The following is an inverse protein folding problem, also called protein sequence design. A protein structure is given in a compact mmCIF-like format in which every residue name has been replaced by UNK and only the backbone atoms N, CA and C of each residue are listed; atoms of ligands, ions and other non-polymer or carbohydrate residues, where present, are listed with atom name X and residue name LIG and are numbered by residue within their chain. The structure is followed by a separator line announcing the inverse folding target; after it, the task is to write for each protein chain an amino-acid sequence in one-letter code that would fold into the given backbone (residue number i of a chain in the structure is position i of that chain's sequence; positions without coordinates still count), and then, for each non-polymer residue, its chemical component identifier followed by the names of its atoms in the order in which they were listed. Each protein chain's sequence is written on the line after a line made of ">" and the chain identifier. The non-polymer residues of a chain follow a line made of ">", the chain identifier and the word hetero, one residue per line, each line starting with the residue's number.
data_IF_442411464653
#
_entry.id   IF_442411464653
#
_cell.length_a   1.000
_cell.length_b   1.000
_cell.length_c   1.000
_cell.angle_alpha   90.00
_cell.angle_beta   90.00
_cell.angle_gamma   90.00
#
_symmetry.space_group_name_H-M   'P 1'
#
loop_
_entity.id
_entity.type
_entity.pdbx_description
1 polymer ?
#
# COMPACT_ATOMS: atom_id res chain seq x y z
N UNK A 1 -22.94 1.42 -9.58
CA UNK A 1 -21.11 1.15 -9.18
C UNK A 1 -20.54 1.24 -9.87
N UNK A 2 -20.55 1.49 -11.53
CA UNK A 2 -19.77 1.82 -12.19
C UNK A 2 -18.92 3.28 -12.15
N UNK A 3 -19.82 4.52 -11.70
CA UNK A 3 -18.93 5.44 -11.58
C UNK A 3 -18.37 5.63 -10.45
N UNK A 4 -18.41 4.31 -8.92
CA UNK A 4 -17.60 4.69 -8.16
C UNK A 4 -16.10 3.89 -8.71
N UNK A 5 -16.28 2.77 -9.52
CA UNK A 5 -14.92 2.21 -9.92
C UNK A 5 -14.09 2.96 -10.68
N UNK A 6 -15.02 3.56 -11.60
CA UNK A 6 -14.30 4.52 -12.29
C UNK A 6 -13.68 5.76 -11.63
N UNK A 7 -13.84 6.50 -10.93
CA UNK A 7 -13.40 7.16 -9.88
C UNK A 7 -11.85 6.50 -9.40
N UNK A 8 -12.32 5.21 -8.46
CA UNK A 8 -10.99 4.77 -7.84
C UNK A 8 -10.24 4.25 -8.79
N UNK A 9 -10.22 3.93 -9.71
CA UNK A 9 -9.36 3.69 -10.82
C UNK A 9 -8.85 4.24 -11.78
N UNK A 10 -8.77 5.81 -11.71
CA UNK A 10 -8.79 6.65 -12.42
C UNK A 10 -9.08 6.59 -13.89
N UNK A 11 -10.32 6.33 -13.74
CA UNK A 11 -10.65 6.14 -15.52
C UNK A 11 -10.69 4.92 -15.88
N UNK A 12 -10.44 3.71 -15.35
CA UNK A 12 -10.00 2.53 -15.45
C UNK A 12 -8.29 2.87 -16.11
N UNK A 13 -7.64 3.56 -16.15
CA UNK A 13 -6.31 3.65 -16.55
C UNK A 13 -5.77 2.33 -15.86
N UNK A 14 -5.99 2.25 -14.44
CA UNK A 14 -5.28 0.94 -13.53
C UNK A 14 -6.26 -0.29 -13.81
N UNK A 15 -5.96 -1.01 -14.34
CA UNK A 15 -6.45 -2.50 -13.96
C UNK A 15 -6.24 -3.60 -12.75
N UNK A 16 -7.40 -4.61 -12.08
CA UNK A 16 -6.86 -4.93 -10.83
C UNK A 16 -5.61 -6.16 -11.01
N UNK A 17 -5.11 -6.58 -12.59
CA UNK A 17 -4.00 -7.35 -12.61
C UNK A 17 -2.97 -6.76 -12.22
N UNK A 18 -2.70 -5.41 -12.66
CA UNK A 18 -1.62 -4.33 -12.21
C UNK A 18 -0.71 -3.73 -11.08
N UNK A 19 0.13 -4.28 -10.35
CA UNK A 19 0.86 -4.12 -9.20
C UNK A 19 0.26 -2.45 -8.51
N UNK A 20 0.37 -1.59 -9.57
CA UNK A 20 -0.28 -0.61 -8.88
C UNK A 20 -2.10 0.28 -8.42
N UNK A 21 -2.51 -1.01 -9.36
CA UNK A 21 -3.73 -0.89 -8.65
C UNK A 21 -4.16 -0.57 -7.12
N UNK A 22 -3.41 -1.57 -6.07
CA UNK A 22 -3.87 -1.41 -4.83
C UNK A 22 -3.47 -0.16 -4.49
N UNK A 23 -2.20 0.69 -5.07
CA UNK A 23 -1.74 1.83 -4.85
C UNK A 23 -2.70 2.97 -5.10
N UNK A 24 -3.22 2.99 -6.07
CA UNK A 24 -4.38 3.82 -6.72
C UNK A 24 -5.22 3.93 -6.25
N UNK A 25 -6.06 2.58 -5.56
CA UNK A 25 -7.25 2.17 -5.09
C UNK A 25 -7.10 3.26 -3.47
N UNK A 26 -6.59 3.00 -2.51
CA UNK A 26 -5.67 3.85 -1.29
C UNK A 26 -5.36 5.04 -1.69
N UNK A 27 -4.79 5.43 -2.64
CA UNK A 27 -4.63 6.57 -2.81
C UNK A 27 -6.07 7.58 -3.11
N UNK A 28 -7.26 7.15 -4.15
CA UNK A 28 -8.13 8.10 -3.95
C UNK A 28 -9.41 7.88 -2.68
N UNK A 29 -8.96 6.52 -2.26
CA UNK A 29 -9.80 6.57 -1.24
C UNK A 29 -9.57 7.58 0.12
N UNK A 30 -8.39 6.91 0.54
CA UNK A 30 -7.64 7.90 1.90
C UNK A 30 -8.00 9.20 1.39
N UNK A 31 -7.95 9.96 0.04
CA UNK A 31 -8.55 11.51 -0.25
C UNK A 31 -9.87 11.89 -0.06
N UNK A 32 -10.57 10.66 -0.30
CA UNK A 32 -11.74 11.39 -0.62
C UNK A 32 -12.37 11.07 0.82
N UNK A 33 -12.33 10.27 1.99
CA UNK A 33 -12.34 10.28 3.10
C UNK A 33 -11.46 11.59 3.90
N UNK A 34 -10.39 12.08 3.46
CA UNK A 34 -10.33 13.10 4.11
C UNK A 34 -10.43 14.44 3.71
N UNK A 35 -10.91 14.69 2.85
CA UNK A 35 -12.01 15.83 2.59
C UNK A 35 -12.95 15.86 3.33
N UNK A 36 -14.18 14.66 3.51
CA UNK A 36 -15.45 15.18 4.27
C UNK A 36 -14.80 15.09 5.58
N UNK A 37 -13.96 14.57 6.01
CA UNK A 37 -13.59 14.06 7.38
C UNK A 37 -12.97 15.64 8.06
N UNK A 38 -11.80 16.69 7.08
CA UNK A 38 -11.73 17.73 7.36
C UNK A 38 -13.03 18.87 7.12
N UNK A 39 -14.09 18.61 6.64
CA UNK A 39 -14.99 19.45 6.28
C UNK A 39 -15.61 19.44 7.72
N UNK A 40 -15.94 18.13 8.41
CA UNK A 40 -16.50 17.84 9.59
C UNK A 40 -15.86 18.66 10.90
N UNK A 41 -14.40 18.59 10.68
CA UNK A 41 -13.63 19.18 11.96
C UNK A 41 -13.63 20.72 11.64
N UNK A 42 -13.28 21.22 10.54
CA UNK A 42 -13.82 22.65 10.52
C UNK A 42 -15.40 23.34 11.14
N UNK A 43 -15.86 22.34 10.66
CA UNK A 43 -17.17 22.64 11.80
C UNK A 43 -17.25 22.43 13.00
N UNK A 44 -16.65 21.85 13.09
CA UNK A 44 -16.31 21.56 15.04
C UNK A 44 -15.95 22.62 15.69
N UNK A 45 -14.19 22.85 14.58
CA UNK A 45 -13.39 23.93 15.59
C UNK A 45 -13.91 25.16 15.36
N UNK A 46 -14.97 25.45 14.74
CA UNK A 46 -15.37 26.90 14.44
C UNK A 46 -16.55 26.79 15.21
N UNK A 47 -17.67 25.96 15.35
CA UNK A 47 -18.95 26.25 16.14
C UNK A 47 -19.14 25.61 17.57
N UNK A 48 -17.84 24.59 18.20
CA UNK A 48 -18.38 24.42 19.13
C UNK A 48 -16.72 24.63 19.85
N UNK A 49 -15.65 24.73 19.17
CA UNK A 49 -14.44 25.03 19.95
C UNK A 49 -14.03 26.79 19.88
N UNK A 50 -14.50 27.24 18.82
CA UNK A 50 -14.09 28.27 18.36
C UNK A 50 -12.40 28.29 18.80
N UNK A 51 -12.40 27.85 18.02
CA UNK A 51 -10.71 27.41 17.43
C UNK A 51 -10.16 28.01 16.18
N UNK A 52 -10.23 29.18 15.86
CA UNK A 52 -10.23 29.47 14.28
C UNK A 52 -9.08 29.29 13.88
N UNK A 53 -8.01 29.00 14.32
CA UNK A 53 -6.72 28.89 14.04
C UNK A 53 -6.19 27.23 13.19
N UNK A 54 -6.51 26.41 14.06
CA UNK A 54 -6.96 25.24 14.00
C UNK A 54 -8.05 25.08 12.33
N UNK A 55 -9.00 25.61 12.67
CA UNK A 55 -9.74 25.52 11.60
C UNK A 55 -9.37 26.01 10.15
N UNK A 56 -8.13 27.27 10.35
CA UNK A 56 -7.71 27.75 9.17
C UNK A 56 -6.59 26.37 8.87
N UNK A 57 -5.67 25.66 9.71
CA UNK A 57 -4.99 24.80 9.11
C UNK A 57 -6.12 23.26 8.42
N UNK A 58 -7.05 23.15 8.94
CA UNK A 58 -7.75 21.94 8.50
C UNK A 58 -8.59 22.39 6.72
N UNK A 59 -8.74 24.16 6.75
CA UNK A 59 -9.10 24.23 5.18
C UNK A 59 -7.82 24.19 4.20
N UNK A 60 -6.76 24.64 5.25
CA UNK A 60 -5.37 24.44 4.14
C UNK A 60 -5.24 22.77 3.55
N UNK A 61 -5.78 21.85 4.30
CA UNK A 61 -5.56 20.73 4.76
C UNK A 61 -6.44 20.49 3.57
N UNK A 62 -7.69 20.69 3.46
CA UNK A 62 -8.52 20.41 2.48
C UNK A 62 -8.27 21.21 0.96
N UNK A 63 -7.24 21.95 1.08
CA UNK A 63 -6.81 22.55 -0.19
C UNK A 63 -5.94 21.74 -0.70
N UNK A 64 -4.98 21.15 0.29
CA UNK A 64 -3.67 20.48 -0.54
C UNK A 64 -4.57 19.00 -0.81
N UNK A 65 -5.67 18.10 0.13
CA UNK A 65 -6.29 16.81 -0.80
C UNK A 65 -6.55 17.18 -1.75
N UNK A 66 -7.47 18.05 -2.21
CA UNK A 66 -8.28 18.57 -3.50
C UNK A 66 -6.74 18.77 -4.58
N UNK A 67 -6.20 19.34 -4.21
CA UNK A 67 -5.15 19.71 -4.53
C UNK A 67 -4.37 18.33 -5.81
N UNK A 68 -3.62 17.48 -4.49
CA UNK A 68 -3.22 15.78 -4.71
C UNK A 68 -4.66 15.34 -5.41
N UNK A 69 -5.43 14.92 -5.17
CA UNK A 69 -6.72 14.66 -5.65
C UNK A 69 -6.70 14.64 -7.16
N UNK A 70 -6.92 16.09 -7.52
CA UNK A 70 -6.48 16.81 -9.01
C UNK A 70 -5.24 16.09 -9.96
N UNK A 71 -4.47 16.39 -8.98
CA UNK A 71 -3.02 15.97 -9.38
C UNK A 71 -2.73 14.37 -10.20
N UNK A 72 -3.04 13.50 -9.01
CA UNK A 72 -3.42 12.20 -9.39
C UNK A 72 -4.19 11.79 -9.99
N UNK A 73 -5.89 12.48 -10.34
CA UNK A 73 -6.56 12.43 -11.64
C UNK A 73 -5.48 12.90 -13.24
N UNK A 74 -5.03 13.76 -13.46
CA UNK A 74 -4.21 14.05 -14.32
C UNK A 74 -3.15 13.46 -14.75
N UNK A 75 -2.41 13.15 -13.44
CA UNK A 75 -1.02 12.28 -13.88
C UNK A 75 -0.54 11.06 -14.21
N UNK A 76 -2.09 10.68 -13.23
CA UNK A 76 -1.30 9.03 -12.94
C UNK A 76 -0.19 8.38 -12.48
N UNK A 77 0.86 9.59 -11.57
CA UNK A 77 1.59 9.05 -11.06
C UNK A 77 1.54 8.60 -9.71
N UNK A 78 1.13 7.25 -9.89
CA UNK A 78 1.32 6.93 -8.45
C UNK A 78 2.34 7.13 -7.42
N UNK A 79 3.78 6.72 -7.45
CA UNK A 79 5.09 6.99 -7.17
C UNK A 79 4.97 8.66 -6.38
N UNK A 80 4.60 9.42 -7.16
CA UNK A 80 5.03 10.61 -7.23
C UNK A 80 3.55 11.29 -6.26
N UNK A 81 2.35 10.81 -6.17
CA UNK A 81 1.07 10.92 -5.27
C UNK A 81 1.80 10.34 -3.87
N UNK A 82 1.91 8.94 -3.82
CA UNK A 82 2.32 8.23 -3.15
C UNK A 82 3.14 9.19 -1.66
N UNK A 83 4.26 9.69 -2.13
CA UNK A 83 5.57 10.78 -1.70
C UNK A 83 4.37 11.55 -1.08
N UNK A 84 3.74 12.40 -2.16
CA UNK A 84 3.04 13.56 -1.38
C UNK A 84 2.16 13.56 -0.45
N UNK A 85 1.37 12.37 -0.42
CA UNK A 85 0.56 11.83 -0.02
C UNK A 85 0.88 11.94 1.51
N UNK A 86 2.15 10.78 1.43
CA UNK A 86 2.92 10.48 2.78
C UNK A 86 3.61 11.44 3.40
N UNK A 87 3.93 12.50 2.88
CA UNK A 87 4.56 14.17 3.37
C UNK A 87 3.60 14.67 4.28
N UNK A 88 2.38 15.01 3.22
CA UNK A 88 1.05 15.85 3.74
C UNK A 88 0.96 15.09 5.03
N UNK A 89 0.26 13.74 4.97
CA UNK A 89 0.29 12.90 6.55
C UNK A 89 0.63 13.27 7.36
N UNK A 90 1.99 13.14 6.96
CA UNK A 90 3.27 13.43 8.34
C UNK A 90 3.60 14.97 8.45
N UNK A 91 3.09 15.82 7.74
CA UNK A 91 3.12 17.18 8.37
C UNK A 91 1.67 17.32 9.53
N UNK A 92 0.66 16.70 8.81
CA UNK A 92 -0.56 16.97 9.79
C UNK A 92 -0.42 16.30 11.04
N UNK A 93 0.62 15.19 10.97
CA UNK A 93 0.25 14.42 12.48
C UNK A 93 1.99 15.16 13.05
N UNK A 94 2.63 16.09 12.58
CA UNK A 94 3.85 17.00 13.49
C UNK A 94 2.78 17.95 14.07
N UNK A 95 1.94 18.94 13.22
CA UNK A 95 1.39 19.86 13.54
C UNK A 95 0.18 19.37 14.69
N UNK A 96 -0.46 18.49 14.19
CA UNK A 96 -1.64 17.57 15.40
C UNK A 96 -0.62 17.65 17.21
N UNK A 97 0.47 16.41 16.63
CA UNK A 97 1.33 15.97 18.25
C UNK A 97 1.29 17.63 18.52
N UNK A 98 2.33 18.72 18.54
CA UNK A 98 3.11 19.93 18.38
C UNK A 98 1.40 20.60 19.53
N UNK A 99 0.39 20.34 18.61
CA UNK A 99 -0.35 21.61 19.49
C UNK A 99 -1.24 20.85 20.28
N UNK A 100 -1.64 18.91 20.20
CA UNK A 100 -2.41 18.75 21.17
C UNK A 100 -1.19 18.20 22.41
N UNK A 101 -0.25 17.53 22.09
CA UNK A 101 0.57 16.98 23.14
C UNK A 101 -0.15 15.52 23.32
N UNK A 102 0.17 15.62 25.11
CA UNK A 102 0.01 13.86 25.05
C UNK A 102 -1.80 13.46 25.57
N UNK A 103 -2.54 14.83 25.34
CA UNK A 103 -4.00 15.19 25.62
C UNK A 103 -4.53 14.24 24.89
N UNK A 104 -5.99 13.32 25.43
CA UNK A 104 -6.54 12.44 24.44
C UNK A 104 -5.92 11.58 23.81
N UNK A 105 -4.86 11.41 24.19
CA UNK A 105 -3.84 10.00 23.38
C UNK A 105 -3.67 10.46 22.30
N UNK A 106 -3.69 11.72 21.43
CA UNK A 106 -3.45 12.04 20.65
C UNK A 106 -2.16 11.08 19.68
N UNK A 107 -1.18 11.16 20.35
CA UNK A 107 -0.39 10.24 19.82
C UNK A 107 -0.78 9.01 19.16
N UNK A 108 -1.60 8.23 19.43
CA UNK A 108 -2.11 6.70 18.97
C UNK A 108 -2.28 7.36 17.03
N UNK A 109 -1.98 8.34 16.88
CA UNK A 109 -2.90 8.59 15.51
C UNK A 109 -1.34 8.19 14.80
N UNK A 110 -0.10 8.59 15.44
CA UNK A 110 1.00 8.02 14.72
C UNK A 110 1.40 7.13 14.35
N UNK A 111 0.62 5.97 15.42
CA UNK A 111 0.70 4.27 14.75
C UNK A 111 0.50 4.12 13.18
N UNK A 112 -0.70 5.14 12.41
CA UNK A 112 -1.47 4.97 11.77
C UNK A 112 0.38 4.89 10.40
N UNK A 113 1.07 5.77 10.83
CA UNK A 113 2.15 6.28 9.76
C UNK A 113 2.84 5.30 9.13
N UNK A 114 2.95 3.97 9.82
CA UNK A 114 4.33 3.12 9.78
C UNK A 114 2.97 2.20 8.69
N UNK A 115 1.51 1.92 9.17
CA UNK A 115 0.62 1.06 8.08
C UNK A 115 0.49 2.14 6.61
N UNK A 116 0.54 3.24 6.82
CA UNK A 116 0.16 3.89 5.10
C UNK A 116 1.59 3.90 4.23
N UNK A 117 2.96 4.65 4.98
CA UNK A 117 4.00 4.56 4.42
C UNK A 117 4.76 3.46 3.88
N UNK A 118 4.29 2.29 4.46
CA UNK A 118 5.11 0.92 4.11
C UNK A 118 4.10 0.43 3.18
N UNK A 119 2.91 0.68 3.42
CA UNK A 119 2.20 0.15 1.95
C UNK A 119 2.25 0.97 0.70
N UNK A 120 2.58 2.42 0.96
CA UNK A 120 2.59 3.14 -0.89
C UNK A 120 4.09 3.81 -0.96
N UNK A 121 5.11 3.73 -0.19
CA UNK A 121 6.42 3.92 -0.51
C UNK A 121 7.11 2.85 -0.76
N UNK A 122 6.63 1.26 -0.62
CA UNK A 122 7.51 0.46 0.00
C UNK A 122 8.16 0.53 0.97
N UNK A 123 8.89 -0.91 1.03
CA UNK A 123 9.54 -1.27 2.51
C UNK A 123 10.64 -0.64 2.44
N UNK A 124 11.62 0.22 1.89
CA UNK A 124 12.93 0.87 1.98
C UNK A 124 12.17 2.58 2.71
N UNK A 125 11.89 3.17 1.64
CA UNK A 125 11.25 4.31 2.54
C UNK A 125 10.08 4.28 3.21
N UNK A 126 8.97 3.31 3.30
CA UNK A 126 8.52 3.33 4.63
C UNK A 126 9.32 3.31 5.96
N UNK A 127 10.52 2.91 6.06
CA UNK A 127 11.35 2.58 7.03
C UNK A 127 11.88 3.66 7.54
N UNK A 128 12.56 4.40 6.66
CA UNK A 128 12.78 6.23 6.51
C UNK A 128 11.98 6.83 7.14
N UNK A 129 11.02 6.74 6.81
CA UNK A 129 9.50 7.58 7.37
C UNK A 129 9.50 7.02 8.53
N UNK A 130 9.11 5.72 9.04
CA UNK A 130 8.84 5.42 9.97
C UNK A 130 9.93 5.77 11.18
N UNK A 131 11.24 5.66 10.67
CA UNK A 131 12.28 5.67 11.53
C UNK A 131 12.51 7.13 12.06
N UNK A 132 12.04 8.16 10.93
CA UNK A 132 12.39 9.94 11.07
C UNK A 132 10.48 10.17 12.00
N UNK A 133 9.82 9.05 11.90
CA UNK A 133 8.26 9.34 12.65
C UNK A 133 8.46 9.54 14.69
N UNK A 134 9.16 8.30 14.54
CA UNK A 134 9.47 7.86 15.64
C UNK A 134 10.43 8.73 16.44
N UNK A 135 11.68 9.06 15.88
CA UNK A 135 12.60 10.27 16.05
C UNK A 135 11.53 11.28 16.54
N UNK A 136 10.91 11.95 15.64
CA UNK A 136 10.71 12.86 15.99
C UNK A 136 9.27 12.96 17.06
N UNK A 137 8.77 11.60 17.38
CA UNK A 137 8.07 11.66 18.64
C UNK A 137 8.77 11.63 19.54
N UNK A 138 9.71 10.86 19.96
CA UNK A 138 11.00 11.20 20.93
C UNK A 138 11.04 12.42 21.05
N UNK A 139 11.71 12.88 20.29
CA UNK A 139 12.22 14.55 20.15
C UNK A 139 11.09 15.45 21.01
N UNK A 140 10.08 15.06 20.48
CA UNK A 140 8.29 16.30 20.73
C UNK A 140 8.29 15.85 22.17
N UNK A 141 8.60 14.49 22.86
CA UNK A 141 8.34 14.11 24.15
C UNK A 141 9.67 14.98 24.58
N UNK A 142 10.38 14.68 24.76
CA UNK A 142 11.83 15.12 24.91
C UNK A 142 11.79 16.71 25.41
N UNK A 143 11.91 17.24 24.55
CA UNK A 143 11.87 18.78 24.69
C UNK A 143 10.36 19.37 24.88
N UNK A 144 9.16 18.99 24.90
CA UNK A 144 7.76 19.21 24.77
C UNK A 144 6.93 18.96 26.09
N UNK A 145 7.34 17.58 27.23
CA UNK A 145 6.89 17.58 27.68
C UNK A 145 6.55 18.32 29.12
N UNK A 146 7.38 18.93 29.71
CA UNK A 146 7.26 20.17 30.59
C UNK A 146 6.18 21.09 30.53
N UNK A 147 6.20 21.36 29.16
CA UNK A 147 5.05 22.61 28.52
C UNK A 147 3.81 21.86 28.21
N UNK A 148 3.65 20.58 28.35
CA UNK A 148 2.21 19.60 28.25
C UNK A 148 1.41 19.61 29.73
N UNK A 149 -0.09 19.35 29.84
CA UNK A 149 -0.40 19.58 30.72
C UNK A 149 -0.69 17.72 31.19
N UNK A 150 -0.56 17.40 32.14
CA UNK A 150 -0.98 15.50 32.47
C UNK A 150 -1.99 15.55 32.08
N UNK A 151 -2.11 14.32 31.14
CA UNK A 151 -3.23 13.95 30.55
C UNK A 151 -3.92 12.87 30.98
N UNK A 152 -5.28 13.33 31.16
CA UNK A 152 -6.02 12.63 31.75
C UNK A 152 -6.65 11.16 31.27
N UNK A 153 -7.19 9.93 31.36
CA UNK A 153 -7.75 9.11 30.74
C UNK A 153 -9.38 9.46 30.60
N UNK A 154 -9.73 10.28 29.75
CA UNK A 154 -11.01 10.85 29.17
C UNK A 154 -11.47 9.29 28.15
N UNK A 155 -13.61 9.48 28.04
CA UNK A 155 -13.72 8.73 27.02
C UNK A 155 -13.19 9.14 25.90
N UNK A 156 -12.70 10.68 25.24
CA UNK A 156 -12.50 10.45 24.51
C UNK A 156 -11.40 10.11 23.69
N UNK A 157 -10.60 9.89 24.84
CA UNK A 157 -8.67 9.10 24.86
C UNK A 157 -9.37 7.84 24.50
N UNK A 158 -10.35 6.78 25.32
CA UNK A 158 -10.58 5.69 24.75
C UNK A 158 -11.29 5.73 23.24
N UNK A 159 -11.90 6.27 22.84
CA UNK A 159 -12.33 6.61 21.29
C UNK A 159 -10.85 7.02 20.38
N UNK A 160 -9.91 7.84 20.62
CA UNK A 160 -9.35 7.49 20.27
C UNK A 160 -7.82 6.78 19.73
N UNK A 161 -8.03 5.52 21.22
CA UNK A 161 -7.12 4.72 21.04
C UNK A 161 -8.21 3.57 20.14
N UNK A 162 -8.82 3.54 20.53
CA UNK A 162 -10.27 2.07 19.74
C UNK A 162 -10.28 2.44 18.62
N UNK A 163 -10.50 3.90 17.52
CA UNK A 163 -10.27 4.16 16.40
C UNK A 163 -8.96 3.89 15.94
N UNK A 164 -8.02 4.72 16.31
CA UNK A 164 -6.53 4.35 15.71
C UNK A 164 -6.31 2.91 15.46
N UNK A 165 -6.30 2.17 16.45
CA UNK A 165 -6.12 0.63 16.60
C UNK A 165 -7.26 0.02 15.34
N UNK A 166 -8.26 0.48 15.10
CA UNK A 166 -9.43 0.08 14.15
C UNK A 166 -8.42 0.25 12.77
N UNK A 167 -8.51 1.99 12.70
CA UNK A 167 -7.59 1.76 11.18
C UNK A 167 -6.72 1.10 11.26
N UNK A 168 -5.35 1.24 11.77
CA UNK A 168 -4.20 0.62 11.53
C UNK A 168 -4.74 -1.03 11.36
N UNK A 169 -5.68 -1.66 12.22
CA UNK A 169 -5.94 -2.68 11.84
C UNK A 169 -6.83 -3.12 10.34
N UNK A 170 -7.38 -2.27 9.99
CA UNK A 170 -8.07 -2.15 8.51
C UNK A 170 -6.86 -2.33 7.20
N UNK A 171 -5.96 -1.51 7.70
CA UNK A 171 -4.79 -0.64 6.82
C UNK A 171 -3.85 -1.78 6.76
N UNK A 172 -3.47 -2.53 7.73
CA UNK A 172 -2.56 -3.88 7.82
C UNK A 172 -3.66 -4.91 6.64
N UNK A 173 -4.53 -5.14 7.03
CA UNK A 173 -5.68 -6.13 6.56
C UNK A 173 -5.92 -5.95 5.49
N UNK A 174 -5.77 -4.95 5.00
CA UNK A 174 -5.94 -4.30 2.97
C UNK A 174 -4.44 -4.71 2.39
N UNK A 175 -3.58 -4.20 3.41
CA UNK A 175 -2.11 -4.43 2.88
C UNK A 175 -1.94 -6.05 3.10
N UNK A 176 -2.20 -6.64 3.65
CA UNK A 176 -2.25 -8.25 3.22
C UNK A 176 -3.21 -8.84 2.52
N UNK A 177 -4.23 -8.38 2.13
CA UNK A 177 -4.90 -8.95 0.69
C UNK A 177 -4.91 -8.37 0.13
N UNK A 178 -4.15 -7.27 -0.09
CA UNK A 178 -3.50 -6.44 -1.27
C UNK A 178 -2.32 -7.24 -1.77
N UNK A 179 -1.36 -8.12 -0.82
CA UNK A 179 0.04 -8.50 -1.12
C UNK A 179 -0.82 -10.27 -1.64
N UNK A 180 -1.87 -10.92 -0.85
CA UNK A 180 -2.11 -11.93 -1.20
C UNK A 180 -2.79 -12.31 -2.85
N UNK A 181 -3.16 -11.08 -3.07
CA UNK A 181 -3.59 -10.80 -4.48
C UNK A 181 -2.67 -11.05 -5.35
N UNK A 182 -1.54 -10.25 -5.23
CA UNK A 182 -0.71 -9.70 -6.31
C UNK A 182 0.09 -11.31 -6.31
N UNK A 183 0.52 -11.84 -5.27
CA UNK A 183 0.88 -13.26 -4.79
C UNK A 183 0.25 -14.53 -6.02
N UNK A 184 -0.75 -14.52 -5.82
CA UNK A 184 -1.76 -15.07 -6.42
C UNK A 184 -1.88 -15.10 -7.90
N UNK A 185 -1.93 -13.63 -8.71
CA UNK A 185 -1.52 -13.06 -9.68
C UNK A 185 -0.62 -13.56 -10.81
N UNK A 186 0.74 -13.38 -9.49
CA UNK A 186 1.97 -14.26 -10.14
C UNK A 186 2.58 -15.54 -9.99
N UNK A 187 1.42 -16.03 -9.33
CA UNK A 187 1.36 -17.73 -9.17
C UNK A 187 0.75 -18.35 -10.62
N UNK A 188 -0.03 -17.40 -10.98
CA UNK A 188 -0.97 -17.79 -11.92
C UNK A 188 -0.29 -17.38 -13.24
N UNK A 189 0.49 -16.31 -13.19
CA UNK A 189 1.16 -16.28 -14.83
C UNK A 189 2.79 -17.04 -14.73
N UNK A 190 2.76 -17.38 -13.73
CA UNK A 190 4.01 -18.30 -14.20
C UNK A 190 3.55 -19.78 -14.11
N UNK A 191 2.14 -20.21 -13.85
CA UNK A 191 1.68 -21.42 -13.82
C UNK A 191 1.04 -21.33 -15.44
N UNK A 192 1.09 -20.16 -16.26
CA UNK A 192 1.00 -19.72 -17.60
C UNK A 192 2.41 -19.96 -18.16
N UNK A 193 3.19 -19.43 -17.94
CA UNK A 193 4.39 -19.11 -18.46
C UNK A 193 5.07 -20.74 -18.39
N UNK A 194 5.30 -21.75 -17.63
CA UNK A 194 5.38 -23.20 -17.33
C UNK A 194 4.63 -23.75 -18.39
N UNK A 195 3.14 -23.11 -18.52
CA UNK A 195 2.60 -24.33 -20.00
C UNK A 195 3.14 -23.62 -21.18
N UNK A 196 3.44 -22.48 -21.14
CA UNK A 196 4.27 -22.14 -22.60
C UNK A 196 5.38 -22.20 -22.94
N UNK A 197 6.06 -22.39 -22.11
CA UNK A 197 7.56 -22.97 -22.14
C UNK A 197 7.29 -24.57 -22.50
N UNK A 198 6.97 -25.22 -21.25
CA UNK A 198 6.64 -26.65 -21.78
C UNK A 198 6.53 -27.17 -23.08
N UNK A 199 5.69 -26.32 -24.08
CA UNK A 199 5.37 -26.81 -25.30
C UNK A 199 6.22 -25.59 -26.62
N UNK A 200 6.85 -26.09 -27.58
CA UNK A 200 7.39 -25.71 -28.56
C UNK A 200 6.22 -25.01 -28.97
N UNK A 201 6.41 -23.79 -29.26
CA UNK A 201 5.10 -22.75 -29.66
C UNK A 201 4.81 -23.19 -31.50
N UNK A 202 6.36 -23.95 -32.33
CA UNK A 202 5.95 -23.51 -33.58
C UNK A 202 5.10 -25.35 -34.13
N UNK A 203 5.17 -26.48 -33.21
CA UNK A 203 5.56 -27.55 -32.87
C UNK A 203 3.75 -28.25 -32.30
N UNK A 204 3.72 -27.59 -30.65
CA UNK A 204 2.92 -28.15 -29.98
C UNK A 204 4.15 -29.23 -29.13
N UNK A 205 4.85 -29.23 -29.75
CA UNK A 205 5.74 -30.70 -29.20
C UNK A 205 6.66 -30.22 -28.17
N UNK A 206 7.19 -30.90 -27.00
CA UNK A 206 7.51 -30.77 -26.00
C UNK A 206 8.91 -30.26 -25.88
N UNK A 207 9.14 -28.85 -25.32
CA UNK A 207 10.32 -28.30 -26.05
C UNK A 207 11.65 -28.85 -25.12
N UNK A 208 12.85 -28.05 -25.64
CA UNK A 208 13.87 -28.52 -25.17
C UNK A 208 13.77 -29.10 -23.52
N UNK A 209 13.91 -28.19 -23.15
CA UNK A 209 14.00 -27.99 -21.55
C UNK A 209 13.30 -29.01 -21.29
N UNK A 210 12.10 -29.66 -21.39
CA UNK A 210 11.06 -30.57 -21.35
C UNK A 210 11.59 -31.69 -21.32
N UNK A 211 12.54 -32.24 -22.75
CA UNK A 211 12.86 -33.18 -23.32
C UNK A 211 14.36 -33.60 -21.97
N UNK A 212 15.16 -31.99 -21.91
CA UNK A 212 16.12 -32.51 -21.16
C UNK A 212 15.79 -33.10 -19.81
N UNK A 213 14.51 -32.89 -18.88
CA UNK A 213 13.94 -32.97 -17.33
C UNK A 213 13.45 -34.78 -17.47
N UNK A 214 12.81 -34.83 -18.76
CA UNK A 214 12.45 -36.61 -19.18
C UNK A 214 13.72 -37.16 -19.29
N UNK A 215 14.41 -36.63 -19.77
CA UNK A 215 15.75 -37.40 -20.15
C UNK A 215 16.82 -37.84 -18.81
N UNK A 216 17.02 -36.89 -17.91
CA UNK A 216 17.39 -36.93 -16.53
C UNK A 216 16.86 -37.94 -15.91
N UNK A 217 15.48 -37.69 -15.84
CA UNK A 217 14.64 -38.77 -15.12
C UNK A 217 14.45 -40.13 -15.31
N UNK A 218 14.79 -40.21 -16.97
CA UNK A 218 14.89 -41.87 -17.30
C UNK A 218 15.88 -42.39 -17.35
N UNK A 219 17.43 -41.43 -17.51
CA UNK A 219 19.11 -41.95 -16.82
C UNK A 219 18.82 -42.32 -15.93
N UNK A 220 18.04 -41.51 -14.38
CA UNK A 220 18.30 -42.31 -12.95
C UNK A 220 17.54 -43.39 -13.05
N UNK A 221 16.40 -43.33 -13.91
CA UNK A 221 15.44 -44.68 -13.69
C UNK A 221 16.56 -46.11 -14.13
N UNK A 222 17.54 -45.63 -15.13
CA UNK A 222 17.93 -47.13 -15.54
C UNK A 222 19.09 -47.23 -14.58
N UNK A 223 19.35 -46.50 -13.89
CA UNK A 223 20.32 -46.17 -13.46
C UNK A 223 20.18 -46.91 -11.82
N UNK A 224 18.81 -47.04 -11.77
CA UNK A 224 18.47 -48.00 -10.59
C UNK A 224 17.60 -49.42 -10.91
N UNK A 225 17.94 -49.98 -12.38
CA UNK A 225 17.74 -51.06 -12.53
C UNK A 225 16.78 -51.36 -13.17
N UNK A 226 15.96 -50.38 -14.12
CA UNK A 226 14.87 -50.81 -15.20
C UNK A 226 16.27 -50.97 -16.59
N UNK A 227 15.99 -51.63 -17.14
CA UNK A 227 17.42 -51.89 -18.07
C UNK A 227 17.35 -51.45 -19.68
N UNK A 228 16.08 -50.57 -19.94
CA UNK A 228 16.28 -50.11 -21.65
C UNK A 228 15.18 -48.29 -21.52
N UNK A 229 16.17 -48.11 -21.97
CA UNK A 229 15.60 -46.36 -22.33
C UNK A 229 16.21 -46.23 -24.14
N UNK A 230 15.52 -46.13 -25.38
CA UNK A 230 16.15 -45.54 -26.25
C UNK A 230 15.21 -43.88 -26.73
N UNK A 231 16.25 -43.75 -27.29
CA UNK A 231 16.19 -42.05 -28.04
C UNK A 231 16.33 -42.53 -29.60
N UNK A 232 15.49 -41.48 -30.00
CA UNK A 232 15.38 -41.05 -31.32
C UNK A 232 15.39 -39.68 -31.78
N UNK A 233 16.34 -39.35 -32.63
CA UNK A 233 16.63 -38.18 -33.37
C UNK A 233 16.36 -38.24 -34.59
N UNK A 234 15.69 -36.87 -34.76
CA UNK A 234 14.97 -36.86 -36.57
C UNK A 234 15.73 -35.35 -36.97
N UNK A 235 16.20 -35.04 -38.05
CA UNK A 235 16.33 -33.60 -38.69
C UNK A 235 16.13 -33.50 -40.15
N UNK A 236 15.64 -32.33 -39.78
CA UNK A 236 14.74 -32.01 -41.43
C UNK A 236 15.70 -31.20 -42.41
N UNK A 237 16.48 -31.92 -43.05
CA UNK A 237 16.69 -31.63 -44.55
C UNK A 237 16.05 -30.53 -45.49
N UNK A 238 16.10 -29.38 -45.34
CA UNK A 238 15.58 -28.62 -46.57
C UNK A 238 16.09 -28.65 -47.59
N UNK A 239 15.63 -28.97 -48.98
CA UNK A 239 16.47 -28.99 -50.16
C UNK A 239 16.30 -27.53 -50.55
#
# INVERSE_FOLDING_TARGET
>A
MDRYQHFVTNGFYFRPEEPEYWHTYLINNVLLILIPLFLFLIIMNVFVHKLFDIALIDLIAILIALFLLRYFHNTNNVRKTSVLLVVFYTSLLISYVLISGPNDYAFSWVLILPAISYFLLGRNAGRLVTGISLVLLILSFTFFSPLWPSADFSFISLVNLLFAALCITILISFSELSRAKAYDFIRLKNEELMRLSHTDALTGISNRLKLDEVMLKELARVRRGTPHFSVIMGDLDLC
#
